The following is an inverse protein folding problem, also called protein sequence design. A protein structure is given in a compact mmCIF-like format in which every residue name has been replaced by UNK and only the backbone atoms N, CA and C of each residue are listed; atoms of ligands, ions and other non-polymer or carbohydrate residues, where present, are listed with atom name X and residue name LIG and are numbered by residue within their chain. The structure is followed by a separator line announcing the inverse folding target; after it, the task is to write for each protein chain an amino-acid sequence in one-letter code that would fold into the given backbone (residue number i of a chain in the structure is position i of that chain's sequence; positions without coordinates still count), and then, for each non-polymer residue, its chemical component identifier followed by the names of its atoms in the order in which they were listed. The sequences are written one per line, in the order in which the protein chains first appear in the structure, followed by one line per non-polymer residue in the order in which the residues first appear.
data_IF_084632823277
#
_entry.id   IF_084632823277
#
_cell.length_a   1.000
_cell.length_b   1.000
_cell.length_c   1.000
_cell.angle_alpha   90.00
_cell.angle_beta   90.00
_cell.angle_gamma   90.00
#
_symmetry.space_group_name_H-M   'P 1'
#
loop_
_entity.id
_entity.type
_entity.pdbx_description
1 polymer ?
#
# COMPACT_ATOMS: atom_id res chain seq x y z
N UNK A 1 15.35 6.25 -52.60
CA UNK A 1 14.12 5.84 -51.82
C UNK A 1 13.84 5.13 -50.76
N UNK A 2 15.01 4.03 -51.18
CA UNK A 2 15.45 2.98 -50.38
C UNK A 2 16.19 2.51 -48.80
N UNK A 3 17.07 3.92 -48.39
CA UNK A 3 17.65 3.89 -47.52
C UNK A 3 17.20 4.30 -46.27
N UNK A 4 15.88 5.06 -46.47
CA UNK A 4 14.93 5.36 -45.26
C UNK A 4 14.68 4.18 -44.57
N UNK A 5 14.15 2.98 -45.20
CA UNK A 5 13.69 1.81 -44.89
C UNK A 5 14.55 1.42 -43.98
N UNK A 6 15.36 1.24 -44.02
CA UNK A 6 16.72 0.79 -43.49
C UNK A 6 17.23 1.86 -42.20
N UNK A 7 16.71 2.65 -42.18
CA UNK A 7 16.97 3.88 -41.12
C UNK A 7 15.75 3.67 -40.16
N UNK A 8 14.81 3.35 -40.13
CA UNK A 8 13.28 3.12 -39.71
C UNK A 8 13.42 1.59 -38.76
N UNK A 9 14.10 0.66 -39.63
CA UNK A 9 14.00 -0.98 -39.12
C UNK A 9 15.21 -0.65 -37.72
N UNK A 10 16.34 0.32 -37.96
CA UNK A 10 17.13 0.14 -37.04
C UNK A 10 16.93 0.98 -35.73
N UNK A 11 16.42 2.34 -35.86
CA UNK A 11 15.87 2.72 -34.75
C UNK A 11 14.69 2.21 -33.90
N UNK A 12 14.41 1.32 -34.03
CA UNK A 12 13.17 0.13 -33.73
C UNK A 12 13.58 -0.69 -32.73
N UNK A 13 14.84 -0.64 -32.91
CA UNK A 13 16.03 -1.87 -32.72
C UNK A 13 16.52 -1.57 -30.87
N UNK A 14 16.50 -0.62 -30.53
CA UNK A 14 17.50 0.69 -29.56
C UNK A 14 16.23 0.96 -28.68
N UNK A 15 15.09 0.53 -28.09
CA UNK A 15 14.43 0.98 -27.19
C UNK A 15 13.79 -0.39 -26.61
N UNK A 16 15.60 -0.92 -26.29
CA UNK A 16 15.70 -1.87 -25.08
C UNK A 16 15.29 -1.32 -23.93
N UNK A 17 13.57 -0.97 -23.37
CA UNK A 17 13.63 -0.85 -21.90
C UNK A 17 14.01 -2.28 -21.29
N UNK A 18 14.92 -1.77 -20.52
CA UNK A 18 15.68 -2.59 -19.31
C UNK A 18 14.53 -2.40 -18.49
N UNK A 19 14.05 -3.50 -18.58
CA UNK A 19 12.91 -4.15 -16.79
C UNK A 19 13.73 -3.55 -15.64
N UNK A 20 13.91 -2.45 -15.32
CA UNK A 20 14.70 -1.79 -14.14
C UNK A 20 13.55 -2.56 -12.79
N UNK A 21 14.18 -3.78 -12.41
CA UNK A 21 13.88 -4.18 -11.16
C UNK A 21 14.67 -4.22 -9.87
N UNK A 22 14.23 -4.04 -8.71
CA UNK A 22 14.98 -4.18 -7.48
C UNK A 22 14.37 -5.55 -6.44
N UNK A 23 15.40 -5.81 -5.56
CA UNK A 23 15.12 -6.85 -4.65
C UNK A 23 14.70 -6.75 -3.15
N UNK A 24 13.54 -6.42 -2.78
CA UNK A 24 13.25 -6.42 -1.65
C UNK A 24 12.50 -6.99 -0.54
N UNK A 25 12.86 -6.91 0.44
CA UNK A 25 12.53 -8.00 1.94
C UNK A 25 10.74 -7.46 2.27
N UNK A 26 10.24 -8.60 2.28
CA UNK A 26 8.88 -8.56 2.65
C UNK A 26 8.94 -8.87 4.02
N UNK A 27 7.62 -8.75 4.63
CA UNK A 27 7.51 -8.60 5.88
C UNK A 27 7.68 -10.20 6.80
N UNK A 28 7.84 -11.17 5.76
CA UNK A 28 7.69 -12.56 6.06
C UNK A 28 9.51 -12.92 6.00
N UNK A 29 10.16 -11.96 5.71
CA UNK A 29 11.42 -12.19 5.57
C UNK A 29 12.31 -12.93 3.99
N UNK A 30 10.76 -12.60 2.57
CA UNK A 30 11.37 -13.01 1.84
C UNK A 30 12.21 -12.40 0.63
N UNK A 31 13.09 -12.78 0.01
CA UNK A 31 13.14 -11.66 -0.82
C UNK A 31 12.79 -12.06 -2.11
N UNK A 32 12.55 -10.63 -2.91
CA UNK A 32 11.11 -10.72 -3.69
C UNK A 32 12.00 -9.44 -4.69
N UNK A 33 12.09 -10.26 -6.19
CA UNK A 33 12.45 -8.92 -7.25
C UNK A 33 11.32 -8.28 -7.69
N UNK A 34 10.80 -6.97 -7.24
CA UNK A 34 9.95 -6.32 -8.01
C UNK A 34 10.14 -5.55 -8.72
N UNK A 35 9.23 -4.38 -10.14
CA UNK A 35 9.51 -3.83 -10.61
C UNK A 35 10.26 -2.69 -9.82
N UNK A 36 10.97 -1.66 -10.53
CA UNK A 36 11.53 -0.24 -10.10
C UNK A 36 9.80 0.68 -9.79
N UNK A 37 9.41 0.98 -10.98
CA UNK A 37 8.31 1.40 -10.96
C UNK A 37 6.93 1.06 -10.73
N UNK A 38 6.44 -0.14 -10.18
CA UNK A 38 5.14 -0.96 -10.34
C UNK A 38 3.95 0.21 -10.54
N UNK A 39 3.01 -0.03 -11.65
CA UNK A 39 2.17 0.77 -12.24
C UNK A 39 0.75 -0.11 -12.09
N UNK A 40 0.67 -1.39 -11.84
CA UNK A 40 -0.43 -2.04 -12.46
C UNK A 40 -0.60 -3.41 -11.00
N UNK A 41 -1.37 -2.79 -9.59
CA UNK A 41 -0.98 -3.14 -8.63
C UNK A 41 -2.28 -3.79 -8.20
N UNK A 42 -2.26 -5.22 -7.63
CA UNK A 42 -2.98 -5.70 -7.08
C UNK A 42 -2.89 -5.81 -5.53
N UNK A 43 -4.04 -5.42 -4.91
CA UNK A 43 -4.27 -4.93 -3.54
C UNK A 43 -4.93 -6.73 -2.72
N UNK A 44 -4.90 -7.01 -2.04
CA UNK A 44 -5.51 -8.41 -1.04
C UNK A 44 -6.27 -7.76 -0.03
N UNK A 45 -6.46 -6.45 0.24
CA UNK A 45 -7.67 -5.92 0.47
C UNK A 45 -7.75 -4.53 0.21
N UNK A 46 -9.24 -4.21 -0.01
CA UNK A 46 -9.18 -3.16 -0.95
C UNK A 46 -9.42 -1.53 0.69
N UNK A 47 -8.91 -2.13 2.02
CA UNK A 47 -8.76 -1.39 3.24
C UNK A 47 -7.31 -1.11 3.25
N UNK A 48 -6.43 -1.51 2.49
CA UNK A 48 -4.93 -1.07 2.45
C UNK A 48 -5.36 0.25 1.24
N UNK A 49 -6.77 0.97 1.43
CA UNK A 49 -6.41 2.46 0.48
C UNK A 49 -5.86 3.42 1.27
N UNK A 50 -6.73 3.09 2.99
CA UNK A 50 -5.75 4.39 3.91
C UNK A 50 -4.68 4.50 4.24
N UNK A 51 -3.48 3.31 3.61
CA UNK A 51 -2.09 3.16 3.49
C UNK A 51 -1.38 3.70 2.26
N UNK A 52 -2.04 3.48 1.53
CA UNK A 52 -1.86 4.22 -0.12
C UNK A 52 -2.32 5.43 0.38
N UNK A 53 -3.10 5.87 1.03
CA UNK A 53 -3.60 7.43 0.76
C UNK A 53 -2.66 8.28 1.85
N UNK A 54 -1.88 7.48 2.62
CA UNK A 54 -0.52 8.17 3.35
C UNK A 54 0.50 8.22 2.48
N UNK A 55 1.06 7.16 1.62
CA UNK A 55 2.12 6.95 0.62
C UNK A 55 1.50 8.06 -0.86
N UNK A 56 0.87 7.18 -1.29
CA UNK A 56 0.43 8.37 -2.51
C UNK A 56 -0.05 9.63 -2.66
N UNK A 57 0.59 10.83 -3.43
CA UNK A 57 0.14 11.83 -3.70
C UNK A 57 -1.40 11.89 -4.59
N UNK A 58 -2.47 12.45 -4.70
CA UNK A 58 -3.57 12.59 -5.28
C UNK A 58 -4.44 11.27 -5.09
N UNK A 59 -4.48 10.55 -6.14
CA UNK A 59 -5.60 9.58 -5.97
C UNK A 59 -4.70 8.38 -5.35
N UNK A 60 -5.03 7.78 -4.30
CA UNK A 60 -4.46 6.67 -3.39
C UNK A 60 -4.31 5.59 -4.59
N UNK A 61 -5.61 5.18 -5.12
CA UNK A 61 -5.42 4.12 -5.99
C UNK A 61 -4.92 4.34 -7.32
N UNK A 62 -4.26 5.12 -7.66
CA UNK A 62 -4.01 5.44 -9.27
C UNK A 62 -3.30 4.36 -9.86
N UNK A 63 -2.64 3.50 -9.32
CA UNK A 63 -1.78 2.09 -9.45
C UNK A 63 -2.63 0.68 -9.15
N UNK A 64 -3.81 1.10 -8.36
CA UNK A 64 -4.65 -0.13 -8.74
C UNK A 64 -5.21 -0.68 -9.33
N UNK A 65 -5.45 -1.86 -9.83
CA UNK A 65 -5.89 -2.35 -10.96
C UNK A 65 -7.10 -3.60 -10.26
N UNK A 66 -7.60 -4.33 -9.36
CA UNK A 66 -7.89 -4.89 -9.11
C UNK A 66 -7.95 -4.94 -7.45
N UNK A 67 -8.98 -5.13 -6.15
CA UNK A 67 -9.08 -5.39 -5.39
C UNK A 67 -10.32 -5.78 -4.11
N UNK A 68 -10.94 -6.91 -3.44
CA UNK A 68 -11.75 -6.98 -3.39
C UNK A 68 -12.73 -6.16 -2.45
N UNK A 69 -14.08 -6.36 -2.42
CA UNK A 69 -14.89 -5.39 -2.19
C UNK A 69 -14.75 -4.92 -0.54
N UNK A 70 -14.32 -5.24 0.31
CA UNK A 70 -13.65 -5.14 1.48
C UNK A 70 -13.65 -3.58 2.06
N UNK A 71 -13.52 -3.11 1.62
CA UNK A 71 -13.91 -1.36 2.02
C UNK A 71 -15.00 -0.79 1.88
N UNK A 72 -15.60 -0.85 0.66
CA UNK A 72 -17.18 -0.67 0.53
C UNK A 72 -18.14 -1.52 1.28
N UNK A 73 -17.67 -2.61 1.53
CA UNK A 73 -18.69 -3.66 2.49
C UNK A 73 -18.38 -3.08 3.99
N UNK A 74 -17.47 -3.07 4.30
CA UNK A 74 -17.44 -2.37 6.11
C UNK A 74 -16.68 -1.21 6.37
N UNK A 75 -16.54 -0.49 5.62
CA UNK A 75 -16.81 0.70 5.85
C UNK A 75 -16.68 2.10 4.77
N UNK A 76 -17.91 1.55 4.61
CA UNK A 76 -18.68 2.64 3.62
C UNK A 76 -19.20 4.04 3.55
N UNK A 77 -18.79 4.43 4.93
CA UNK A 77 -18.27 5.69 5.05
C UNK A 77 -16.84 6.31 4.15
N UNK A 78 -15.78 5.92 4.53
CA UNK A 78 -14.81 5.99 4.01
C UNK A 78 -14.77 6.08 2.60
N UNK A 79 -15.23 4.81 2.66
CA UNK A 79 -15.78 4.54 0.47
C UNK A 79 -16.69 5.48 -0.18
N UNK A 80 -17.54 5.95 0.56
CA UNK A 80 -18.05 7.11 -0.25
C UNK A 80 -17.14 8.50 -0.17
N UNK A 81 -15.99 8.59 1.34
CA UNK A 81 -15.40 9.64 1.03
C UNK A 81 -14.27 9.97 -0.22
N UNK A 82 -13.75 8.36 -0.64
CA UNK A 82 -12.57 8.35 -1.28
C UNK A 82 -13.19 8.84 -2.82
N UNK A 83 -14.69 7.67 -2.96
CA UNK A 83 -14.99 7.65 -4.48
C UNK A 83 -16.05 9.29 -4.91
N UNK A 84 -15.97 9.98 -3.57
CA UNK A 84 -16.59 11.36 -3.94
C UNK A 84 -15.15 12.12 -4.03
N UNK A 85 -14.06 12.38 -4.33
CA UNK A 85 -12.94 12.94 -4.40
C UNK A 85 -12.16 12.38 -5.35
N UNK A 86 -12.21 10.95 -5.65
CA UNK A 86 -11.82 10.20 -6.99
C UNK A 86 -12.29 9.17 -7.54
N UNK A 87 -13.27 9.49 -8.49
CA UNK A 87 -14.65 8.56 -9.34
C UNK A 87 -13.84 7.58 -9.60
N UNK A 88 -12.64 7.46 -10.17
CA UNK A 88 -11.81 6.88 -10.88
C UNK A 88 -12.20 5.19 -10.09
N UNK A 89 -11.82 5.54 -8.82
CA UNK A 89 -11.60 4.31 -7.60
C UNK A 89 -12.49 3.28 -8.01
N UNK A 90 -14.40 3.96 -8.56
CA UNK A 90 -15.40 3.17 -8.32
C UNK A 90 -15.02 1.99 -9.70
N UNK A 91 -14.44 2.43 -10.27
CA UNK A 91 -14.14 1.89 -11.59
C UNK A 91 -13.04 0.40 -11.92
N UNK A 92 -12.72 0.63 -10.41
CA UNK A 92 -11.29 -0.31 -10.25
C UNK A 92 -12.51 -2.07 -10.24
N UNK A 93 -11.87 -3.04 -11.06
CA UNK A 93 -12.51 -3.90 -10.50
C UNK A 93 -12.64 -4.82 -9.46
N UNK A 94 -13.75 -5.49 -9.10
CA UNK A 94 -13.49 -6.43 -7.74
C UNK A 94 -13.06 -7.70 -8.08
N UNK A 95 -11.96 -8.19 -7.55
CA UNK A 95 -11.42 -9.75 -7.72
C UNK A 95 -12.30 -10.18 -6.88
N UNK A 96 -12.79 -9.81 -6.27
CA UNK A 96 -13.30 -11.19 -4.75
C UNK A 96 -14.24 -10.29 -3.87
N UNK A 97 -14.99 -11.05 -2.90
CA UNK A 97 -16.11 -10.54 -1.92
C UNK A 97 -15.68 -10.49 -0.39
N UNK A 98 -13.84 -9.90 -0.67
CA UNK A 98 -13.28 -9.95 0.98
C UNK A 98 -12.06 -10.27 1.30
N UNK A 99 -11.65 -11.89 0.80
CA UNK A 99 -10.56 -12.24 0.47
C UNK A 99 -10.11 -12.70 -0.54
N UNK A 100 -8.62 -12.31 -0.65
CA UNK A 100 -7.64 -12.92 -2.26
C UNK A 100 -7.83 -14.22 -2.21
N UNK A 101 -8.04 -15.10 -1.41
CA UNK A 101 -7.77 -16.75 -1.04
C UNK A 101 -8.94 -17.29 -2.05
N UNK A 102 -9.92 -16.58 -2.10
CA UNK A 102 -11.43 -17.41 -2.63
C UNK A 102 -11.43 -16.81 -4.31
N UNK A 103 -10.18 -16.37 -4.79
CA UNK A 103 -9.29 -15.67 -6.22
C UNK A 103 -9.44 -16.61 -6.82
N UNK A 104 -9.48 -16.79 -8.09
CA UNK A 104 -9.02 -17.98 -9.01
C UNK A 104 -7.74 -16.85 -9.46
N UNK A 105 -6.31 -17.99 -9.32
CA UNK A 105 -5.54 -17.26 -9.99
C UNK A 105 -5.14 -17.08 -11.34
N UNK A 106 -6.15 -18.01 -12.05
CA UNK A 106 -6.15 -17.41 -14.09
C UNK A 106 -6.71 -16.15 -13.93
N UNK A 107 -7.89 -15.88 -13.09
CA UNK A 107 -8.60 -14.77 -13.38
C UNK A 107 -7.54 -13.59 -12.60
N UNK A 108 -6.79 -13.46 -11.54
CA UNK A 108 -5.43 -12.47 -11.51
C UNK A 108 -4.58 -12.47 -12.53
N UNK A 109 -3.90 -13.39 -13.19
CA UNK A 109 -3.44 -13.21 -14.38
C UNK A 109 -3.88 -12.39 -15.59
N UNK A 110 -4.82 -12.58 -15.67
CA UNK A 110 -5.56 -12.02 -17.00
C UNK A 110 -5.25 -10.23 -16.92
N UNK A 111 -5.58 -10.30 -15.45
CA UNK A 111 -5.47 -8.51 -14.85
C UNK A 111 -3.85 -8.14 -15.31
N UNK A 112 -3.23 -8.94 -15.88
CA UNK A 112 -1.45 -8.55 -16.18
C UNK A 112 -1.15 -7.61 -14.74
N UNK A 113 -1.13 -8.18 -13.65
CA UNK A 113 -0.75 -7.24 -12.76
C UNK A 113 1.00 -7.20 -12.58
N UNK A 114 1.85 -6.13 -12.29
CA UNK A 114 3.28 -6.16 -12.49
C UNK A 114 3.58 -6.20 -10.57
N UNK A 115 2.33 -5.95 -9.96
CA UNK A 115 2.60 -6.70 -8.27
C UNK A 115 1.88 -6.82 -7.93
N UNK A 116 1.96 -7.81 -6.78
CA UNK A 116 0.75 -7.99 -5.75
C UNK A 116 0.95 -7.83 -4.70
N UNK A 117 0.29 -6.48 -3.61
CA UNK A 117 0.52 -6.80 -1.99
C UNK A 117 -0.44 -7.16 -1.37
N UNK A 118 -0.04 -8.50 -0.47
CA UNK A 118 -1.32 -8.98 0.52
C UNK A 118 -0.65 -8.77 1.99
N UNK A 119 -2.15 -8.78 2.50
CA UNK A 119 -1.22 -8.67 4.05
C UNK A 119 -1.63 -10.00 4.64
N UNK A 120 0.08 -10.07 5.79
CA UNK A 120 0.18 -10.87 6.54
C UNK A 120 -0.76 -12.08 6.65
N UNK A 121 -1.91 -11.98 7.37
CA UNK A 121 -3.11 -12.98 7.87
C UNK A 121 -2.87 -13.53 6.30
N UNK A 122 -3.26 -13.00 5.09
CA UNK A 122 -3.14 -13.51 3.58
C UNK A 122 -2.97 -15.05 3.66
N UNK A 123 -1.77 -15.31 4.49
CA UNK A 123 -0.65 -16.45 4.45
C UNK A 123 -1.49 -17.20 5.57
N UNK A 124 -2.24 -18.74 5.39
CA UNK A 124 -2.75 -19.46 6.15
C UNK A 124 -1.70 -20.45 5.67
N UNK A 125 -1.85 -22.01 6.75
CA UNK A 125 -1.34 -22.72 6.60
C UNK A 125 -2.05 -23.88 5.09
N UNK A 126 -1.35 -24.24 4.25
CA UNK A 126 -2.03 -24.75 2.89
C UNK A 126 -1.72 -23.56 1.43
N UNK A 127 -1.19 -22.50 2.09
CA UNK A 127 -1.39 -21.47 0.37
C UNK A 127 -0.24 -21.38 -0.35
N UNK A 128 0.81 -22.71 -0.67
CA UNK A 128 1.06 -23.07 -1.13
C UNK A 128 0.78 -22.68 -2.88
N UNK A 129 -0.38 -23.04 -3.05
CA UNK A 129 -0.36 -23.44 -4.54
C UNK A 129 -1.01 -21.94 -5.24
N UNK A 130 -1.69 -21.16 -4.76
CA UNK A 130 -2.04 -20.17 -5.35
C UNK A 130 -0.76 -19.20 -5.38
N UNK A 131 0.19 -19.30 -4.48
CA UNK A 131 1.47 -18.05 -4.29
C UNK A 131 2.71 -19.14 -5.66
N UNK A 132 2.19 -20.32 -5.27
CA UNK A 132 3.17 -20.96 -6.91
C UNK A 132 2.35 -20.62 -7.89
N UNK A 133 1.61 -20.47 -8.34
CA UNK A 133 0.47 -19.92 -9.53
C UNK A 133 1.08 -18.55 -9.55
N UNK A 134 1.13 -17.87 -8.93
CA UNK A 134 1.28 -16.71 -9.36
C UNK A 134 3.09 -16.21 -9.66
N UNK A 135 3.59 -17.24 -8.53
CA UNK A 135 5.23 -17.19 -8.78
C UNK A 135 5.77 -17.38 -10.14
N UNK A 136 4.92 -18.65 -10.61
CA UNK A 136 5.27 -19.26 -11.96
C UNK A 136 4.83 -18.77 -13.39
N UNK A 137 3.64 -17.97 -12.79
CA UNK A 137 3.64 -16.61 -13.86
C UNK A 137 4.60 -15.33 -13.74
N UNK A 138 5.41 -14.96 -13.15
CA UNK A 138 6.62 -14.07 -12.75
C UNK A 138 5.61 -13.28 -12.11
N UNK A 139 4.85 -12.94 -11.79
CA UNK A 139 4.35 -12.13 -10.73
C UNK A 139 4.63 -12.19 -9.57
N UNK A 140 5.15 -10.62 -9.10
CA UNK A 140 5.65 -10.67 -7.93
C UNK A 140 5.05 -10.63 -6.74
N UNK A 141 5.06 -10.96 -5.50
CA UNK A 141 4.09 -11.26 -4.36
C UNK A 141 4.86 -10.50 -3.12
N UNK A 142 4.42 -9.71 -2.85
CA UNK A 142 4.81 -9.10 -1.42
C UNK A 142 3.89 -9.04 -0.20
N UNK A 143 4.16 -9.71 0.99
CA UNK A 143 3.75 -9.13 2.14
C UNK A 143 4.08 -8.12 2.85
N UNK A 144 2.89 -7.60 3.55
CA UNK A 144 2.68 -6.53 4.80
C UNK A 144 2.27 -6.32 5.89
N UNK A 145 2.13 -6.05 6.76
CA UNK A 145 1.36 -6.65 8.37
C UNK A 145 0.90 -5.01 8.85
N UNK A 146 0.04 -4.81 8.87
CA UNK A 146 -0.44 -3.73 9.32
C UNK A 146 -2.23 -3.62 10.49
N UNK A 147 -2.07 -5.05 10.50
CA UNK A 147 -3.48 -5.60 11.42
C UNK A 147 -2.98 -6.44 12.49
N UNK A 148 -1.83 -7.52 12.41
CA UNK A 148 -1.90 -8.44 12.90
C UNK A 148 -0.53 -8.72 14.57
N UNK A 149 0.92 -8.20 14.23
CA UNK A 149 1.85 -7.65 14.77
C UNK A 149 2.58 -6.40 14.17
N UNK A 150 1.05 -5.32 14.97
CA UNK A 150 1.29 -3.61 14.76
C UNK A 150 2.13 -3.15 15.23
N UNK A 151 3.04 -3.36 16.62
CA UNK A 151 3.87 -3.16 17.23
C UNK A 151 5.22 -3.22 16.80
N UNK A 152 4.98 -4.64 15.75
CA UNK A 152 6.39 -5.12 15.54
C UNK A 152 6.65 -4.59 14.04
N UNK A 153 5.62 -4.89 12.82
CA UNK A 153 5.28 -4.70 11.86
C UNK A 153 4.98 -3.35 10.90
N UNK A 154 4.20 -2.80 11.77
CA UNK A 154 3.82 -1.40 11.13
C UNK A 154 5.01 -0.44 10.28
N UNK A 155 6.04 -0.06 11.33
CA UNK A 155 6.89 0.46 10.67
C UNK A 155 7.61 0.07 9.68
N UNK A 156 8.10 -1.47 9.53
CA UNK A 156 8.91 -2.36 9.01
C UNK A 156 8.20 -2.49 7.22
N UNK A 157 6.48 -2.76 7.26
CA UNK A 157 5.44 -3.08 6.24
C UNK A 157 5.56 -1.38 6.07
N UNK A 158 5.37 -0.19 6.48
CA UNK A 158 5.42 1.30 5.50
C UNK A 158 6.79 1.73 5.00
N UNK A 159 7.69 1.47 5.65
CA UNK A 159 9.30 1.43 4.90
C UNK A 159 9.08 0.51 3.74
N UNK A 160 9.36 -0.44 3.83
CA UNK A 160 8.59 -1.83 2.48
C UNK A 160 7.69 -0.90 1.23
N UNK A 161 6.73 -0.56 1.77
CA UNK A 161 5.76 0.16 0.61
C UNK A 161 6.38 1.43 0.36
N UNK A 162 7.18 2.13 0.92
CA UNK A 162 7.62 3.31 0.94
C UNK A 162 8.63 3.02 -0.23
N UNK A 163 9.33 2.05 -0.48
CA UNK A 163 10.36 1.79 -1.20
C UNK A 163 10.09 1.08 -2.47
N UNK A 164 8.81 0.16 -2.25
CA UNK A 164 8.08 -0.38 -3.62
C UNK A 164 7.53 0.69 -4.66
N UNK A 165 6.52 1.35 -3.71
CA UNK A 165 5.71 2.55 -4.41
C UNK A 165 6.85 3.81 -4.92
N UNK A 166 8.02 3.80 -4.60
CA UNK A 166 9.06 5.10 -4.44
C UNK A 166 8.72 6.32 -3.90
N UNK A 167 7.81 6.22 -2.93
CA UNK A 167 7.17 6.77 -1.97
C UNK A 167 8.47 7.24 -0.57
N UNK A 168 9.89 6.50 -0.67
CA UNK A 168 10.31 6.70 0.65
C UNK A 168 10.23 7.91 1.51
N UNK A 169 10.42 8.90 1.20
CA UNK A 169 9.85 10.88 1.80
C UNK A 169 8.86 10.25 2.64
N UNK A 170 7.93 10.24 2.36
CA UNK A 170 6.64 10.20 2.46
C UNK A 170 6.33 8.92 3.76
N UNK A 171 6.97 7.78 3.88
CA UNK A 171 6.91 6.64 4.84
C UNK A 171 7.44 7.15 5.45
N UNK A 172 9.08 7.74 5.36
CA UNK A 172 9.42 8.00 6.35
C UNK A 172 9.01 9.32 7.49
N UNK A 173 8.34 10.20 6.48
CA UNK A 173 7.62 11.22 7.39
C UNK A 173 6.49 10.60 8.19
N UNK A 174 5.57 9.49 7.63
CA UNK A 174 4.55 8.91 8.70
C UNK A 174 5.26 7.97 9.81
N UNK A 175 6.60 7.33 9.50
CA UNK A 175 6.98 6.71 10.48
C UNK A 175 7.37 7.11 11.64
N UNK A 176 8.35 8.57 11.56
CA UNK A 176 8.70 9.56 12.44
C UNK A 176 7.41 9.77 13.42
N UNK A 177 6.34 10.24 12.74
CA UNK A 177 4.91 10.81 13.20
C UNK A 177 4.61 9.74 14.20
N UNK A 178 4.31 8.64 13.54
CA UNK A 178 3.97 7.33 14.16
C UNK A 178 4.86 7.05 15.50
N UNK A 179 6.41 7.07 15.41
CA UNK A 179 7.41 6.99 16.64
C UNK A 179 7.59 7.90 17.56
N UNK A 180 7.55 9.23 17.13
CA UNK A 180 7.39 10.32 17.80
C UNK A 180 6.14 9.43 18.75
N UNK A 181 4.84 9.77 18.28
CA UNK A 181 3.26 9.10 19.44
C UNK A 181 4.04 8.10 19.81
N UNK A 182 4.10 7.37 19.65
CA UNK A 182 4.40 6.55 20.51
C UNK A 182 5.33 6.47 21.40
N UNK A 183 6.89 7.73 20.97
CA UNK A 183 7.35 7.90 22.64
C UNK A 183 6.48 8.44 23.60
N UNK A 184 5.88 8.99 22.99
CA UNK A 184 4.94 10.31 24.07
C UNK A 184 4.02 9.38 24.87
N UNK A 185 3.18 8.59 23.76
CA UNK A 185 2.52 7.22 25.31
C UNK A 185 3.30 6.55 25.96
N UNK A 186 4.64 5.99 25.42
CA UNK A 186 5.05 5.06 26.36
C UNK A 186 6.06 5.98 27.72
N UNK A 187 5.75 7.42 27.45
CA UNK A 187 6.88 8.46 28.52
C UNK A 187 5.57 8.62 29.60
N UNK A 188 4.02 8.22 28.84
CA UNK A 188 3.04 8.81 29.65
C UNK A 188 2.87 7.92 31.19
N UNK A 189 3.10 8.61 32.41
CA UNK A 189 2.47 7.76 33.60
C UNK A 189 1.49 7.57 33.35
N UNK A 190 0.34 6.21 33.49
CA UNK A 190 -0.81 6.18 33.38
C UNK A 190 -1.72 6.94 34.06
N UNK A 191 -2.41 7.18 33.30
CA UNK A 191 -3.22 8.48 33.86
C UNK A 191 -4.28 8.47 34.96
N UNK A 192 -4.05 9.28 35.94
CA UNK A 192 -4.58 9.17 37.31
C UNK A 192 -6.00 8.68 36.79
N UNK A 193 -7.21 7.93 37.78
CA UNK A 193 -8.29 7.55 37.49
C UNK A 193 -9.34 8.69 37.04
N UNK A 194 -9.00 9.55 37.60
CA UNK A 194 -9.57 10.99 37.86
C UNK A 194 -8.33 11.98 37.42
N UNK A 195 -9.22 12.83 35.77
CA UNK A 195 -8.16 14.14 35.50
C UNK A 195 -8.53 14.85 35.92
N UNK A 196 -7.90 15.80 36.55
CA UNK A 196 -7.94 17.91 37.02
C UNK A 196 -8.67 17.98 35.66
N UNK A 197 -9.57 18.62 35.52
CA UNK A 197 -9.52 19.95 34.77
C UNK A 197 -8.68 20.95 33.72
N UNK A 198 -7.74 21.10 34.50
CA UNK A 198 -6.58 21.55 34.10
C UNK A 198 -5.18 20.72 32.99
N UNK A 199 -5.52 19.43 34.07
CA UNK A 199 -4.77 18.63 32.63
C UNK A 199 -5.83 18.24 31.11
N UNK A 200 -6.90 18.22 31.15
CA UNK A 200 -8.13 17.83 30.24
C UNK A 200 -7.80 18.45 28.96
N UNK A 201 -7.33 20.56 30.08
CA UNK A 201 -7.40 20.99 28.77
C UNK A 201 -6.10 21.53 28.31
N UNK A 202 -4.92 20.95 28.36
CA UNK A 202 -3.80 20.97 28.19
C UNK A 202 -3.81 19.91 27.19
N UNK A 203 -4.77 18.43 27.63
CA UNK A 203 -4.54 17.68 26.04
C UNK A 203 -5.23 18.29 25.15
N UNK A 204 -6.18 18.78 24.97
CA UNK A 204 -6.93 19.64 24.12
C UNK A 204 -6.11 20.48 23.36
N UNK A 205 -5.20 21.59 24.20
CA UNK A 205 -4.41 22.26 23.14
C UNK A 205 -3.55 21.93 22.73
N UNK A 206 -2.60 20.70 23.02
CA UNK A 206 -2.03 19.58 22.48
C UNK A 206 -2.45 18.75 20.80
N UNK A 207 -3.54 18.22 21.24
CA UNK A 207 -3.79 17.84 19.80
C UNK A 207 -4.25 18.36 19.20
N UNK A 208 -5.01 20.04 19.37
CA UNK A 208 -5.12 21.33 18.53
C UNK A 208 -3.96 21.66 17.54
N UNK A 209 -2.96 21.74 18.59
CA UNK A 209 -1.40 22.13 18.13
C UNK A 209 -1.35 20.94 16.84
N UNK A 210 -1.21 19.96 17.11
CA UNK A 210 -0.70 18.64 16.42
C UNK A 210 -1.62 18.44 15.19
N UNK A 211 -2.81 18.81 15.24
CA UNK A 211 -3.79 18.88 14.03
C UNK A 211 -3.78 19.89 13.33
N UNK A 212 -3.08 20.94 13.66
CA UNK A 212 -2.83 22.13 12.87
C UNK A 212 -1.24 22.40 12.31
N UNK A 213 -0.49 21.56 13.04
CA UNK A 213 0.43 22.01 12.24
C UNK A 213 1.37 20.57 11.03
N UNK A 214 0.44 19.69 11.37
CA UNK A 214 0.29 18.39 10.19
C UNK A 214 -0.45 18.31 9.64
N UNK A 215 -1.88 18.95 9.71
CA UNK A 215 -2.78 18.06 8.78
C UNK A 215 -3.37 19.12 7.42
N UNK A 216 -2.76 20.88 8.06
CA UNK A 216 -2.87 21.56 7.42
C UNK A 216 -1.99 22.31 6.04
N UNK A 217 -0.49 21.60 6.48
CA UNK A 217 0.27 21.54 5.26
C UNK A 217 0.89 20.43 4.37
N UNK A 218 -0.43 19.64 4.07
CA UNK A 218 -0.53 18.79 3.17
C UNK A 218 -2.41 18.22 2.35
N UNK A 219 -2.43 19.60 2.05
CA UNK A 219 -3.41 20.09 1.36
C UNK A 219 -3.27 21.14 0.05
#
# INVERSE_FOLDING_TARGET
MRYYQILLVFCLLSFTLTSQAKSVTDILGRQVIVPDYPQRIILGESRMLYTLALLEPGNPAQRVIGWPADLERFDAQSWQLYTQKFPEIAKIPIIGSGNIRQINVESLIQLQPDLIILPRFARAEGDDGTLAGLTKAGIPVIYVDLRVDLLKHTVPSIKLLGEVLNRQARAEQFINFYQFLSTAYAAYPAAPRQLSRTKADSYAAFASWATRKLLYHSL
#
